data_IF_448393354245
#
_entry.id   IF_448393354245
#
_cell.length_a   1.000
_cell.length_b   1.000
_cell.length_c   1.000
_cell.angle_alpha   90.00
_cell.angle_beta   90.00
_cell.angle_gamma   90.00
#
_symmetry.space_group_name_H-M   'P 1'
#
loop_
_entity.id
_entity.type
_entity.pdbx_description
1 polymer ?
#
# COMPACT_ATOMS: atom_id res chain seq x y z
N UNK A 1 -45.85 56.20 -12.65
CA UNK A 1 -45.52 55.77 -13.63
C UNK A 1 -43.87 54.61 -13.44
N UNK A 2 -43.89 53.95 -13.68
CA UNK A 2 -43.19 52.87 -13.92
C UNK A 2 -41.91 52.27 -12.62
N UNK A 3 -41.43 51.22 -12.80
CA UNK A 3 -41.39 50.13 -11.59
C UNK A 3 -40.38 49.59 -10.89
N UNK A 4 -40.23 48.79 -9.75
CA UNK A 4 -39.80 48.02 -9.07
C UNK A 4 -38.36 47.44 -9.89
N UNK A 5 -37.68 47.13 -9.31
CA UNK A 5 -37.02 45.91 -10.52
C UNK A 5 -36.04 45.40 -9.32
N UNK A 6 -36.55 43.90 -8.31
CA UNK A 6 -36.00 43.00 -7.29
C UNK A 6 -35.30 42.30 -8.73
N UNK A 7 -34.24 42.55 -8.28
CA UNK A 7 -32.93 41.46 -9.18
C UNK A 7 -32.61 40.35 -8.35
N UNK A 8 -33.51 39.47 -8.21
CA UNK A 8 -33.35 38.15 -8.12
C UNK A 8 -31.71 37.09 -8.66
N UNK A 9 -30.85 37.53 -7.59
CA UNK A 9 -29.36 36.73 -7.97
C UNK A 9 -29.72 35.13 -7.74
N UNK A 10 -30.19 34.50 -8.70
CA UNK A 10 -30.03 32.68 -8.86
C UNK A 10 -29.07 32.60 -8.96
N UNK A 11 -28.57 32.02 -7.93
CA UNK A 11 -27.16 31.30 -7.80
C UNK A 11 -27.66 30.00 -7.37
N UNK A 12 -27.55 29.40 -8.55
CA UNK A 12 -27.81 27.81 -9.45
C UNK A 12 -26.49 27.23 -8.82
N UNK A 13 -26.07 26.67 -6.91
CA UNK A 13 -25.51 25.79 -7.00
C UNK A 13 -26.04 24.58 -7.52
N UNK A 14 -25.25 24.36 -8.61
CA UNK A 14 -25.30 22.84 -9.03
C UNK A 14 -24.35 22.18 -8.54
N UNK A 15 -24.59 21.68 -7.31
CA UNK A 15 -24.00 20.67 -6.46
C UNK A 15 -24.24 19.45 -7.04
N UNK A 16 -23.26 19.45 -8.21
CA UNK A 16 -23.83 17.95 -8.43
C UNK A 16 -23.44 16.99 -7.75
N UNK A 17 -24.47 16.26 -6.73
CA UNK A 17 -24.64 14.85 -5.77
C UNK A 17 -23.98 13.90 -6.15
N UNK A 18 -22.33 14.23 -5.63
CA UNK A 18 -21.71 12.82 -5.97
C UNK A 18 -22.62 11.47 -5.60
N UNK A 19 -22.96 10.21 -6.77
CA UNK A 19 -23.41 9.36 -6.66
C UNK A 19 -22.76 8.58 -5.64
N UNK A 20 -22.60 7.92 -4.33
CA UNK A 20 -21.57 7.26 -3.58
C UNK A 20 -21.85 5.74 -3.87
N UNK A 21 -22.49 5.58 -4.59
CA UNK A 21 -23.04 4.12 -4.79
C UNK A 21 -22.30 3.83 -6.32
N UNK A 22 -22.54 4.52 -7.24
CA UNK A 22 -21.55 4.59 -8.24
C UNK A 22 -20.06 4.62 -8.29
N UNK A 23 -19.78 5.44 -7.05
CA UNK A 23 -18.31 5.61 -6.66
C UNK A 23 -17.51 4.28 -6.14
N UNK A 24 -18.52 4.05 -5.71
CA UNK A 24 -18.08 2.50 -4.89
C UNK A 24 -18.24 1.33 -5.63
N UNK A 25 -19.54 1.32 -6.52
CA UNK A 25 -19.37 0.52 -7.61
C UNK A 25 -17.94 0.31 -8.53
N UNK A 26 -17.67 1.46 -8.74
CA UNK A 26 -17.05 1.60 -9.60
C UNK A 26 -15.40 1.48 -9.14
N UNK A 27 -14.98 2.06 -8.03
CA UNK A 27 -13.85 1.35 -7.41
C UNK A 27 -13.66 -0.12 -7.30
N UNK A 28 -14.92 -0.59 -6.79
CA UNK A 28 -15.10 -2.00 -6.86
C UNK A 28 -14.73 -2.65 -8.25
N UNK A 29 -15.20 -2.41 -8.84
CA UNK A 29 -14.98 -2.87 -10.73
C UNK A 29 -13.46 -2.62 -11.03
N UNK A 30 -13.01 -1.55 -10.58
CA UNK A 30 -11.04 -1.20 -10.82
C UNK A 30 -10.75 -1.79 -10.10
N UNK A 31 -11.25 -1.86 -8.74
CA UNK A 31 -10.02 -2.86 -7.69
C UNK A 31 -9.99 -4.35 -7.98
N UNK A 32 -10.87 -4.72 -8.77
CA UNK A 32 -11.00 -6.42 -8.82
C UNK A 32 -9.59 -6.84 -9.90
N UNK A 33 -9.35 -5.66 -11.03
CA UNK A 33 -7.76 -6.21 -11.64
C UNK A 33 -6.41 -5.96 -10.70
N UNK A 34 -6.52 -5.07 -9.84
CA UNK A 34 -5.84 -4.90 -8.93
C UNK A 34 -5.41 -6.50 -8.13
N UNK A 35 -6.81 -6.65 -7.28
CA UNK A 35 -7.00 -7.84 -6.36
C UNK A 35 -5.90 -8.71 -6.60
N UNK A 36 -5.27 -9.49 -5.25
CA UNK A 36 -4.85 -10.70 -5.41
C UNK A 36 -5.77 -12.16 -5.27
N UNK A 37 -5.97 -13.15 -6.16
CA UNK A 37 -6.89 -14.19 -6.05
C UNK A 37 -6.17 -15.47 -5.52
N UNK A 38 -6.54 -15.80 -4.19
CA UNK A 38 -6.05 -17.15 -3.50
C UNK A 38 -7.52 -18.15 -3.12
N UNK A 39 -7.14 -19.07 -2.83
CA UNK A 39 -7.92 -20.43 -2.94
C UNK A 39 -9.04 -20.04 -2.42
N UNK A 40 -10.49 -20.13 -2.78
CA UNK A 40 -11.49 -20.23 -1.94
C UNK A 40 -11.71 -20.32 -0.66
N UNK A 41 -11.11 -21.58 0.01
CA UNK A 41 -11.37 -21.71 1.51
C UNK A 41 -10.40 -20.47 2.11
N UNK A 42 -9.73 -19.43 1.42
CA UNK A 42 -9.22 -18.40 2.43
C UNK A 42 -9.68 -16.97 1.66
N UNK A 43 -9.98 -16.97 0.54
CA UNK A 43 -10.46 -15.91 -0.30
C UNK A 43 -11.70 -15.62 0.53
N UNK A 44 -11.68 -14.19 1.26
CA UNK A 44 -13.41 -13.99 2.63
C UNK A 44 -13.50 -12.44 1.80
N UNK A 45 -12.89 -12.17 0.61
CA UNK A 45 -13.37 -10.66 0.21
C UNK A 45 -14.71 -10.67 -0.35
N UNK A 46 -15.49 -11.44 -1.08
CA UNK A 46 -16.69 -11.54 -1.35
C UNK A 46 -17.63 -11.71 -0.49
N UNK A 47 -17.36 -12.59 0.90
CA UNK A 47 -18.46 -12.73 1.83
C UNK A 47 -17.78 -11.35 3.13
N UNK A 48 -16.76 -11.10 2.57
CA UNK A 48 -16.71 -9.93 3.78
C UNK A 48 -16.10 -8.45 3.26
N UNK A 49 -14.73 -8.97 2.82
CA UNK A 49 -13.96 -7.37 2.32
C UNK A 49 -15.12 -6.49 1.40
N UNK A 50 -15.82 -7.28 0.63
CA UNK A 50 -16.17 -6.32 -0.49
C UNK A 50 -17.58 -5.37 0.07
N UNK A 51 -18.04 -5.78 0.98
CA UNK A 51 -18.91 -4.97 1.90
C UNK A 51 -18.53 -4.07 2.90
N UNK A 52 -17.06 -4.78 3.31
CA UNK A 52 -16.69 -3.63 4.25
C UNK A 52 -16.02 -2.28 3.60
N UNK A 53 -15.20 -2.76 2.01
CA UNK A 53 -14.53 -1.83 1.12
C UNK A 53 -15.33 -0.83 0.52
N UNK A 54 -16.94 -1.40 0.50
CA UNK A 54 -18.05 -0.39 -0.02
C UNK A 54 -17.90 0.32 1.05
N UNK A 55 -18.74 -0.03 1.85
CA UNK A 55 -18.80 1.06 3.40
C UNK A 55 -17.77 2.04 3.32
N UNK A 56 -16.56 2.00 3.30
CA UNK A 56 -15.53 2.28 3.70
C UNK A 56 -15.00 3.53 2.58
N UNK A 57 -15.32 3.01 1.49
CA UNK A 57 -15.18 4.37 -0.08
C UNK A 57 -16.76 5.12 0.08
N UNK A 58 -17.82 4.42 0.87
CA UNK A 58 -19.26 5.38 0.72
C UNK A 58 -18.73 6.65 1.82
N UNK A 59 -18.25 6.18 2.93
CA UNK A 59 -17.57 7.47 4.11
C UNK A 59 -17.08 8.62 3.48
N UNK A 60 -16.10 7.98 2.66
CA UNK A 60 -14.81 8.97 1.77
C UNK A 60 -15.46 10.22 1.06
N UNK A 61 -16.90 9.54 0.26
CA UNK A 61 -17.79 10.01 -0.78
C UNK A 61 -18.57 11.01 0.58
N UNK A 62 -19.36 10.41 1.34
CA UNK A 62 -20.54 11.38 1.73
C UNK A 62 -19.99 12.71 2.67
N UNK A 63 -18.34 12.61 2.82
CA UNK A 63 -17.31 13.49 3.72
C UNK A 63 -17.30 14.45 3.10
N UNK A 64 -17.17 13.87 1.74
CA UNK A 64 -16.57 14.79 0.03
C UNK A 64 -14.60 15.12 0.55
N UNK A 65 -13.90 13.78 1.14
CA UNK A 65 -12.86 14.15 1.34
C UNK A 65 -12.19 12.91 0.35
N UNK A 66 -11.01 13.34 -0.49
CA UNK A 66 -10.01 12.12 -1.19
C UNK A 66 -10.09 10.94 -0.48
N UNK A 67 -10.12 9.70 -1.63
CA UNK A 67 -10.27 8.32 -1.08
C UNK A 67 -8.16 8.18 -1.00
N UNK A 68 -8.18 7.87 0.45
CA UNK A 68 -7.01 7.46 0.95
C UNK A 68 -6.89 6.15 0.86
N UNK A 69 -5.45 5.53 0.10
CA UNK A 69 -5.46 3.86 0.14
C UNK A 69 -3.95 3.95 0.49
N UNK A 70 -3.51 3.38 1.82
CA UNK A 70 -2.44 2.93 2.34
C UNK A 70 -1.93 1.48 1.87
N UNK A 71 -0.65 1.32 0.98
CA UNK A 71 -0.13 0.06 -0.15
C UNK A 71 1.39 0.11 1.22
N UNK A 72 1.13 -1.42 2.35
CA UNK A 72 2.63 -1.15 2.76
C UNK A 72 3.40 -2.35 1.62
N UNK A 73 4.60 -2.09 1.08
CA UNK A 73 5.25 -2.36 0.42
C UNK A 73 6.14 -1.45 -0.54
N UNK A 74 7.34 -2.25 -1.60
CA UNK A 74 8.42 -1.83 -2.04
C UNK A 74 9.58 -1.46 -1.04
N UNK A 75 9.98 -2.60 -0.30
CA UNK A 75 10.79 -2.51 0.81
C UNK A 75 12.22 -2.13 0.21
N UNK A 76 12.44 -2.96 -0.56
CA UNK A 76 13.80 -3.34 -1.53
C UNK A 76 13.78 -4.14 -2.67
N UNK A 77 14.81 -4.13 -3.22
CA UNK A 77 14.96 -5.29 -4.29
C UNK A 77 16.23 -6.48 -3.48
N UNK A 78 15.63 -7.39 -3.33
CA UNK A 78 16.51 -8.74 -2.64
C UNK A 78 17.80 -8.73 -2.78
N UNK A 79 18.56 -8.91 -1.93
CA UNK A 79 19.87 -8.76 -2.24
C UNK A 79 20.34 -10.08 -3.21
N UNK A 80 19.79 -11.08 -3.42
CA UNK A 80 20.09 -12.12 -4.19
C UNK A 80 20.10 -11.39 -5.74
N UNK A 81 21.43 -11.23 -6.03
CA UNK A 81 21.43 -10.23 -7.06
C UNK A 81 22.11 -11.81 -8.30
N UNK A 82 22.05 -12.61 -8.19
CA UNK A 82 22.59 -13.78 -8.64
C UNK A 82 21.65 -14.11 -9.55
N UNK A 83 20.48 -13.81 -9.80
CA UNK A 83 19.19 -14.54 -10.78
C UNK A 83 17.93 -14.06 -10.92
N UNK A 84 18.15 -12.78 -9.45
CA UNK A 84 16.18 -12.15 -9.32
C UNK A 84 16.28 -11.15 -10.00
N UNK A 85 17.01 -10.21 -9.77
CA UNK A 85 16.82 -8.86 -9.46
C UNK A 85 18.33 -8.55 -10.61
N UNK A 86 18.50 -7.15 -11.11
CA UNK A 86 19.37 -6.39 -12.08
C UNK A 86 20.36 -5.53 -11.65
N UNK A 87 19.68 -5.55 -10.05
CA UNK A 87 20.68 -4.64 -9.22
C UNK A 87 19.91 -3.93 -8.01
N UNK A 88 20.48 -3.25 -7.09
CA UNK A 88 19.55 -2.73 -5.99
C UNK A 88 18.57 -1.49 -6.08
N UNK A 89 18.52 -1.53 -7.68
CA UNK A 89 17.66 -0.27 -7.53
C UNK A 89 15.97 -0.71 -8.31
N UNK A 90 15.09 0.10 -7.93
CA UNK A 90 13.93 -0.09 -8.94
C UNK A 90 14.56 -0.16 -10.39
N UNK A 91 13.64 -0.99 -10.93
CA UNK A 91 13.39 -1.26 -12.79
C UNK A 91 12.58 -1.53 -13.52
N UNK A 92 11.81 -2.25 -14.38
CA UNK A 92 11.04 -1.58 -15.23
C UNK A 92 9.88 -2.62 -14.70
N UNK A 93 9.93 -3.41 -13.52
CA UNK A 93 8.88 -4.03 -12.55
C UNK A 93 8.32 -3.19 -11.99
N UNK A 94 9.38 -2.36 -11.10
CA UNK A 94 8.38 -1.46 -10.70
C UNK A 94 8.01 -0.31 -11.25
N UNK A 95 8.13 0.48 -12.21
CA UNK A 95 7.88 1.38 -13.22
C UNK A 95 6.11 1.09 -13.92
N UNK A 96 6.48 -0.48 -13.79
CA UNK A 96 4.98 -1.19 -14.65
C UNK A 96 4.19 -0.62 -13.73
N UNK A 97 4.52 -1.17 -12.03
CA UNK A 97 3.70 -1.44 -10.72
C UNK A 97 3.14 0.12 -10.38
N UNK A 98 3.92 0.62 -10.62
CA UNK A 98 3.89 2.50 -9.88
C UNK A 98 2.57 2.88 -11.30
N UNK A 99 3.05 2.24 -12.48
CA UNK A 99 1.59 3.36 -13.47
C UNK A 99 0.62 2.70 -13.46
N UNK A 100 0.68 1.21 -12.96
CA UNK A 100 -0.93 0.82 -12.19
C UNK A 100 -1.08 1.25 -11.57
N UNK A 101 -0.88 1.80 -10.73
CA UNK A 101 -1.72 2.42 -9.06
C UNK A 101 -2.00 3.77 -9.53
N UNK A 102 -1.29 4.10 -10.37
CA UNK A 102 -1.32 5.62 -11.26
C UNK A 102 -2.37 5.50 -12.03
N UNK A 103 -2.48 4.88 -12.79
CA UNK A 103 -3.56 4.40 -13.52
C UNK A 103 -5.18 4.46 -13.17
N UNK A 104 -5.11 3.56 -11.91
CA UNK A 104 -6.19 3.00 -11.08
C UNK A 104 -6.92 4.00 -10.33
N UNK A 105 -6.40 5.03 -9.52
CA UNK A 105 -6.67 6.66 -9.25
C UNK A 105 -6.96 6.93 -9.95
N UNK A 106 -6.20 7.56 -11.65
CA UNK A 106 -6.75 8.50 -12.21
C UNK A 106 -8.83 7.90 -12.81
N UNK A 107 -8.81 6.60 -12.63
CA UNK A 107 -9.74 5.90 -13.02
C UNK A 107 -11.30 5.85 -12.29
N UNK A 108 -10.57 6.24 -10.86
CA UNK A 108 -11.53 6.23 -10.03
C UNK A 108 -11.96 8.25 -9.65
N UNK A 109 -11.10 8.92 -10.19
CA UNK A 109 -11.28 10.44 -10.11
C UNK A 109 -12.44 10.81 -11.62
N UNK A 110 -12.53 9.99 -12.58
CA UNK A 110 -12.94 10.40 -13.31
C UNK A 110 -14.85 10.40 -13.24
N UNK A 111 -14.72 9.29 -11.94
CA UNK A 111 -16.59 9.14 -11.38
C UNK A 111 -16.06 9.68 -10.26
N UNK A 112 -15.18 10.41 -9.58
CA UNK A 112 -14.84 11.28 -8.12
C UNK A 112 -13.61 12.20 -8.09
N UNK A 113 -14.19 13.76 -8.58
CA UNK A 113 -13.19 14.68 -8.76
C UNK A 113 -12.90 14.89 -7.46
N UNK A 114 -12.85 14.55 -6.49
CA UNK A 114 -12.23 14.68 -5.28
C UNK A 114 -10.63 14.19 -5.19
N UNK A 115 -11.32 13.35 -5.96
CA UNK A 115 -10.13 12.10 -5.84
C UNK A 115 -9.46 11.02 -5.59
N UNK A 116 -8.19 10.26 -5.70
CA UNK A 116 -7.77 8.88 -5.31
C UNK A 116 -6.35 9.50 -5.21
N UNK A 117 -5.84 8.72 -3.76
CA UNK A 117 -4.12 8.81 -3.49
C UNK A 117 -4.04 7.61 -2.85
N UNK A 118 -2.63 7.13 -3.77
CA UNK A 118 -2.04 6.11 -3.11
C UNK A 118 -0.85 6.52 -2.03
N UNK A 119 -0.88 6.29 -0.74
CA UNK A 119 0.45 6.36 0.03
C UNK A 119 0.98 5.00 0.11
N UNK A 120 2.31 5.40 -0.54
CA UNK A 120 2.98 3.92 -0.42
C UNK A 120 3.77 3.92 1.25
N UNK A 121 3.58 2.80 1.77
CA UNK A 121 4.13 3.24 3.05
C UNK A 121 5.48 1.57 3.03
N UNK A 122 6.52 2.53 2.80
CA UNK A 122 7.90 1.39 2.89
C UNK A 122 8.43 1.10 3.97
N UNK A 123 7.98 -0.64 3.48
CA UNK A 123 8.55 -1.74 4.64
C UNK A 123 10.42 -1.80 4.77
N UNK A 124 10.90 -1.23 4.18
CA UNK A 124 12.44 -1.48 3.87
C UNK A 124 12.66 -1.14 5.44
N UNK A 125 12.41 0.07 6.18
CA UNK A 125 13.29 -0.45 7.88
C UNK A 125 12.75 -1.21 9.00
N UNK A 126 11.42 -2.16 8.08
CA UNK A 126 11.17 -3.10 9.39
C UNK A 126 11.64 -3.86 9.10
N UNK A 127 12.06 -4.51 7.50
CA UNK A 127 12.98 -5.99 7.08
C UNK A 127 13.87 -5.76 6.83
N UNK A 128 15.33 -4.86 6.84
CA UNK A 128 15.68 -4.32 6.16
C UNK A 128 16.91 -5.33 6.81
N UNK A 129 16.96 -5.57 8.06
CA UNK A 129 17.93 -6.01 8.92
C UNK A 129 17.64 -8.25 8.66
N UNK A 130 16.49 -8.77 8.73
CA UNK A 130 15.93 -9.79 8.13
C UNK A 130 16.42 -10.33 7.25
N UNK A 131 16.39 -9.28 5.81
CA UNK A 131 16.73 -9.29 4.49
C UNK A 131 18.47 -9.31 3.83
N UNK A 132 18.55 -8.66 5.36
CA UNK A 132 19.97 -8.17 4.69
C UNK A 132 20.39 -7.28 3.84
N UNK A 133 19.39 -6.41 3.72
CA UNK A 133 19.76 -5.04 2.88
C UNK A 133 20.04 -4.01 3.68
N UNK A 134 21.32 -3.53 3.11
CA UNK A 134 22.06 -2.49 3.94
C UNK A 134 20.94 -1.25 3.96
N UNK A 135 20.92 -0.70 4.53
CA UNK A 135 19.73 1.13 4.96
C UNK A 135 20.16 1.84 3.62
N UNK A 136 21.92 1.82 3.50
CA UNK A 136 22.01 2.28 2.11
C UNK A 136 21.12 2.10 1.03
N UNK A 137 21.18 1.11 0.66
CA UNK A 137 20.40 0.07 -0.69
C UNK A 137 18.69 0.59 -0.62
N UNK A 138 18.12 0.16 0.73
CA UNK A 138 16.86 0.56 1.23
C UNK A 138 16.47 1.71 0.67
N UNK A 139 17.46 3.31 1.31
CA UNK A 139 17.82 4.44 0.62
C UNK A 139 17.34 4.67 -0.45
N UNK A 140 18.89 4.11 -1.28
CA UNK A 140 18.82 4.24 -2.96
C UNK A 140 17.63 3.51 -3.53
N UNK A 141 16.83 2.74 -2.60
CA UNK A 141 15.51 2.03 -3.55
C UNK A 141 14.05 2.60 -3.47
N UNK A 142 14.00 3.34 -2.25
CA UNK A 142 13.68 4.50 -1.84
C UNK A 142 13.53 5.66 -2.70
N UNK A 143 14.60 5.98 -3.17
CA UNK A 143 14.88 7.40 -3.76
C UNK A 143 14.69 6.89 -5.04
N UNK A 144 15.07 5.50 -5.45
CA UNK A 144 14.23 5.06 -7.14
C UNK A 144 13.29 5.33 -7.17
N UNK A 145 12.46 4.85 -6.65
CA UNK A 145 11.02 4.74 -6.47
C UNK A 145 10.27 6.01 -6.83
N UNK A 146 10.75 7.53 -5.88
CA UNK A 146 10.42 8.79 -6.09
C UNK A 146 10.71 9.35 -7.22
N UNK A 147 12.01 8.96 -7.63
CA UNK A 147 12.26 9.06 -8.99
C UNK A 147 11.97 8.80 -10.44
N UNK A 148 11.35 7.91 -10.41
CA UNK A 148 10.45 7.16 -11.82
C UNK A 148 9.28 8.14 -11.17
N UNK A 149 7.89 8.14 -10.19
CA UNK A 149 7.19 8.59 -9.88
C UNK A 149 7.20 10.29 -10.70
N UNK A 150 7.85 10.94 -10.15
CA UNK A 150 8.10 11.90 -11.19
C UNK A 150 8.64 12.47 -12.27
N UNK A 151 9.71 11.33 -12.62
CA UNK A 151 9.74 11.23 -14.00
C UNK A 151 8.65 11.19 -14.96
N UNK A 152 7.82 10.12 -14.31
CA UNK A 152 6.68 9.64 -15.26
C UNK A 152 5.35 10.35 -15.43
N UNK A 153 5.72 11.32 -14.44
CA UNK A 153 4.38 12.82 -13.61
C UNK A 153 3.25 12.53 -13.11
N UNK A 154 3.60 11.35 -12.22
CA UNK A 154 2.40 10.59 -11.57
C UNK A 154 2.29 11.32 -10.68
N UNK A 155 0.71 11.87 -10.47
CA UNK A 155 0.35 12.79 -9.38
C UNK A 155 -0.44 11.85 -8.43
N UNK A 156 -1.15 11.01 -8.41
CA UNK A 156 -1.53 10.16 -7.23
C UNK A 156 -0.90 9.60 -6.07
N UNK A 157 0.24 9.06 -6.33
CA UNK A 157 1.11 8.01 -5.51
C UNK A 157 2.34 9.07 -4.37
N UNK A 158 1.87 8.96 -3.34
CA UNK A 158 2.93 9.44 -2.48
C UNK A 158 3.65 8.23 -1.21
N UNK A 159 5.16 8.80 -1.20
CA UNK A 159 5.75 7.56 0.06
C UNK A 159 5.72 7.96 1.21
N UNK A 160 5.76 7.18 2.38
CA UNK A 160 5.77 7.35 3.50
C UNK A 160 6.64 6.35 4.11
N UNK A 161 6.65 6.51 5.62
CA UNK A 161 7.35 5.27 6.10
C UNK A 161 7.36 5.76 7.89
N UNK A 162 7.25 4.64 8.70
CA UNK A 162 7.73 4.65 10.05
C UNK A 162 8.57 6.03 10.60
N UNK A 163 9.67 6.29 10.00
CA UNK A 163 10.31 7.35 10.48
C UNK A 163 9.65 9.02 10.75
N UNK A 164 8.32 8.92 10.20
CA UNK A 164 7.45 9.71 10.30
C UNK A 164 6.51 9.50 11.33
N UNK A 165 6.26 8.45 11.94
CA UNK A 165 5.45 8.41 13.16
C UNK A 165 6.18 7.78 13.81
N UNK A 166 7.75 7.83 14.57
CA UNK A 166 8.78 7.52 15.50
C UNK A 166 9.08 8.22 15.66
N UNK A 167 9.55 8.79 16.89
CA UNK A 167 10.94 9.57 17.75
C UNK A 167 12.09 8.67 18.32
N UNK A 168 11.91 7.66 18.35
CA UNK A 168 13.22 6.62 18.58
C UNK A 168 13.95 6.79 17.52
N UNK A 169 15.65 6.38 17.62
CA UNK A 169 16.45 5.61 16.60
C UNK A 169 16.10 4.53 15.75
N UNK A 170 15.65 3.80 16.70
CA UNK A 170 14.84 2.50 16.21
C UNK A 170 13.44 2.66 16.17
N UNK A 171 12.64 2.84 15.11
CA UNK A 171 11.94 2.73 14.91
C UNK A 171 10.37 1.86 15.17
N UNK A 172 11.15 0.96 14.31
CA UNK A 172 10.38 -0.61 14.76
C UNK A 172 10.24 -1.01 16.12
N UNK A 173 11.40 -0.92 17.04
CA UNK A 173 11.12 -1.21 18.58
C UNK A 173 10.46 -0.48 19.24
N UNK A 174 10.26 1.03 18.62
CA UNK A 174 9.13 1.84 19.42
C UNK A 174 7.60 1.31 18.76
N UNK A 175 7.58 0.52 17.61
CA UNK A 175 5.80 0.12 16.99
C UNK A 175 5.78 -0.91 18.07
N UNK A 176 7.03 -2.15 17.75
CA UNK A 176 6.65 -3.26 19.10
C UNK A 176 6.04 -2.69 20.22
N UNK A 177 6.91 -1.84 21.14
CA UNK A 177 6.67 -1.98 22.22
C UNK A 177 5.19 -1.08 22.23
N UNK A 178 5.01 0.00 21.49
CA UNK A 178 3.28 0.99 21.47
C UNK A 178 2.25 0.00 21.36
N UNK A 179 2.50 -0.80 20.58
CA UNK A 179 1.26 -2.07 20.37
C UNK A 179 1.58 -2.97 20.64
N UNK A 180 2.15 -3.14 22.03
CA UNK A 180 2.40 -4.41 23.04
C UNK A 180 2.69 -5.74 22.03
N UNK A 181 3.35 -5.98 21.02
CA UNK A 181 3.43 -6.66 20.11
C UNK A 181 4.69 -7.41 20.96
N UNK A 182 5.52 -7.00 21.82
CA UNK A 182 6.86 -7.37 22.41
C UNK A 182 6.00 -8.12 23.46
N UNK A 183 5.01 -7.96 23.69
CA UNK A 183 4.20 -8.90 24.51
C UNK A 183 3.37 -9.76 24.40
N UNK A 184 3.24 -10.06 23.28
CA UNK A 184 2.34 -11.31 22.51
C UNK A 184 3.24 -12.53 22.29
N UNK A 185 2.90 -13.60 22.81
CA UNK A 185 3.41 -14.94 22.62
C UNK A 185 2.44 -15.13 20.89
N UNK A 186 3.94 -14.62 20.14
CA UNK A 186 3.11 -15.28 18.41
C UNK A 186 3.53 -16.42 18.49
N UNK A 187 4.41 -17.37 18.86
CA UNK A 187 4.34 -18.61 18.69
C UNK A 187 2.58 -19.45 18.94
N UNK A 188 2.23 -19.19 20.16
CA UNK A 188 1.03 -19.65 20.78
C UNK A 188 0.37 -18.91 19.69
N UNK A 189 -0.02 -18.04 18.99
CA UNK A 189 -0.52 -17.47 17.80
C UNK A 189 -0.63 -18.17 16.11
N UNK A 190 0.62 -18.40 16.24
CA UNK A 190 0.93 -18.82 15.00
C UNK A 190 0.19 -20.53 15.39
N UNK A 191 0.14 -21.15 16.27
CA UNK A 191 -0.18 -22.54 16.50
C UNK A 191 -2.14 -22.12 16.19
N UNK A 192 -2.50 -21.46 17.13
CA UNK A 192 -3.92 -21.26 17.10
C UNK A 192 -5.41 -20.31 16.38
N UNK A 193 -4.16 -19.74 15.28
CA UNK A 193 -4.75 -18.44 14.36
C UNK A 193 -4.15 -19.03 13.30
N UNK A 194 -4.78 -19.78 12.23
CA UNK A 194 -4.74 -20.48 11.31
C UNK A 194 -3.95 -19.27 9.96
N UNK A 195 -5.07 -17.86 10.24
CA UNK A 195 -4.33 -17.16 9.24
C UNK A 195 -2.85 -16.00 9.79
N UNK A 196 -2.47 -16.12 10.96
CA UNK A 196 -1.29 -16.03 11.38
C UNK A 196 -0.26 -17.01 10.77
N UNK A 197 -0.37 -18.38 11.26
CA UNK A 197 -0.05 -19.64 11.06
C UNK A 197 0.33 -19.70 9.12
N UNK A 198 -0.80 -19.26 8.28
CA UNK A 198 -0.34 -19.00 6.93
C UNK A 198 0.59 -18.15 6.53
N UNK A 199 0.42 -17.17 7.15
CA UNK A 199 1.36 -15.67 6.73
C UNK A 199 2.58 -15.99 7.56
N UNK A 200 3.15 -16.51 8.44
CA UNK A 200 4.19 -17.02 8.73
C UNK A 200 4.85 -18.51 8.17
N UNK A 201 4.49 -19.08 7.28
CA UNK A 201 4.75 -20.09 6.46
C UNK A 201 4.92 -19.47 5.15
N UNK A 202 4.15 -18.21 4.98
CA UNK A 202 4.44 -17.90 3.54
C UNK A 202 5.96 -17.75 3.77
N UNK A 203 6.24 -16.33 4.90
CA UNK A 203 7.02 -15.65 4.88
C UNK A 203 8.75 -16.55 5.14
N UNK A 204 8.10 -17.56 5.59
CA UNK A 204 9.45 -18.43 5.78
C UNK A 204 9.86 -18.94 4.79
N UNK A 205 8.84 -19.56 4.15
CA UNK A 205 9.24 -19.98 2.64
C UNK A 205 9.64 -18.85 1.29
N UNK A 206 9.32 -17.89 1.80
CA UNK A 206 9.73 -16.62 1.01
C UNK A 206 11.57 -16.56 1.42
N UNK A 207 11.79 -16.29 2.82
CA UNK A 207 13.17 -16.42 3.37
C UNK A 207 14.20 -17.00 3.14
N UNK A 208 13.58 -18.73 2.95
CA UNK A 208 14.22 -19.84 2.68
C UNK A 208 14.37 -19.30 1.32
N UNK A 209 13.68 -19.14 0.24
CA UNK A 209 14.14 -19.18 -1.43
C UNK A 209 15.06 -17.84 -1.51
N UNK A 210 14.71 -16.74 -1.06
CA UNK A 210 15.60 -15.41 -0.98
C UNK A 210 17.34 -15.23 -0.19
N UNK A 211 17.18 -15.97 0.66
CA UNK A 211 18.08 -16.36 1.79
C UNK A 211 19.24 -17.38 1.55
N UNK A 212 18.88 -18.42 0.88
CA UNK A 212 19.41 -19.43 0.74
C UNK A 212 20.74 -19.42 0.15
N UNK A 213 21.04 -18.87 -0.57
CA UNK A 213 23.10 -18.61 -1.00
C UNK A 213 23.46 -17.83 0.46
N UNK A 214 22.66 -17.11 1.69
CA UNK A 214 23.67 -16.64 2.68
C UNK A 214 23.69 -17.66 3.31
N UNK A 215 23.04 -18.59 3.82
CA UNK A 215 22.96 -19.72 4.57
C UNK A 215 23.78 -20.86 4.36
N UNK A 216 24.24 -21.00 3.33
CA UNK A 216 25.66 -21.52 2.75
C UNK A 216 26.83 -21.42 3.18
N UNK A 217 27.28 -20.04 3.53
CA UNK A 217 28.53 -19.66 3.68
C UNK A 217 28.68 -19.87 4.94
N UNK A 218 27.67 -20.07 6.25
CA UNK A 218 28.25 -20.35 7.16
C UNK A 218 28.54 -21.41 7.88
N UNK A 219 28.77 -22.61 7.26
CA UNK A 219 29.66 -23.79 7.51
C UNK A 219 30.56 -24.06 6.86
N UNK A 220 31.32 -23.32 6.45
CA UNK A 220 32.23 -23.00 5.58
C UNK A 220 33.68 -22.46 6.54
N UNK A 221 33.79 -22.49 8.19
CA UNK A 221 34.68 -22.06 8.53
C UNK A 221 33.83 -22.49 10.48
N UNK A 222 33.99 -23.96 10.52
CA UNK A 222 34.35 -24.39 11.55
C UNK A 222 35.14 -25.15 11.54
#
# INVERSE_FOLDING_TARGET
>A
MAPNATTQSSSSNDHTTVDKNAVAAHFLAKFSNLQSRFDASTDLFESKGKRFLEATIGRFVDHNEPITIVLPGFPTKTPNHGGKVLGPLPDRAEELALARLENFCKSIEEVYPIGCKVTIFSDGRVFGDLVGASLENIRAYKNGLKALVKDAGHTHIQFDGLENYTKMDNPVQEVLERFHINQMDMDARIENEPDVGNNFRSFSQFMERDMADRWDVTECCR
#
